data_IF_514974193661
#
_entry.id   IF_514974193661
#
_cell.length_a   1.000
_cell.length_b   1.000
_cell.length_c   1.000
_cell.angle_alpha   90.00
_cell.angle_beta   90.00
_cell.angle_gamma   90.00
#
_symmetry.space_group_name_H-M   'P 1'
#
loop_
_entity.id
_entity.type
_entity.pdbx_description
1 polymer ?
#
# COMPACT_ATOMS: atom_id res chain seq x y z
N UNK A 1 -21.79 18.96 -12.26
CA UNK A 1 -21.60 18.14 -11.45
C UNK A 1 -22.74 16.98 -11.28
N UNK A 2 -22.62 15.51 -11.65
CA UNK A 2 -23.68 14.75 -11.08
C UNK A 2 -23.42 14.42 -9.85
N UNK A 3 -24.49 14.86 -8.38
CA UNK A 3 -24.46 14.65 -7.14
C UNK A 3 -24.72 13.36 -6.87
N UNK A 4 -23.69 12.81 -6.42
CA UNK A 4 -24.14 11.28 -5.97
C UNK A 4 -25.03 11.13 -4.40
N UNK A 5 -25.99 10.49 -4.84
CA UNK A 5 -27.37 10.06 -3.97
C UNK A 5 -27.01 8.89 -3.28
N UNK A 6 -27.19 8.60 -1.80
CA UNK A 6 -27.52 7.58 -1.10
C UNK A 6 -28.97 6.97 -0.95
N UNK A 7 -29.13 6.08 -1.86
CA UNK A 7 -30.53 5.82 -1.24
C UNK A 7 -30.68 3.99 -0.51
N UNK A 8 -31.38 3.79 0.41
CA UNK A 8 -31.66 2.95 0.96
C UNK A 8 -32.22 1.81 0.32
N UNK A 9 -31.58 0.55 -0.16
CA UNK A 9 -32.40 -0.81 -0.88
C UNK A 9 -33.51 -1.10 -0.11
N UNK A 10 -34.66 -0.73 -0.65
CA UNK A 10 -35.87 -1.57 -0.33
C UNK A 10 -35.28 -3.35 -0.01
N UNK A 11 -35.91 -3.80 0.97
CA UNK A 11 -35.07 -5.28 0.99
C UNK A 11 -36.50 -5.71 0.28
N UNK A 12 -36.44 -6.02 -1.12
CA UNK A 12 -37.15 -6.71 -1.61
C UNK A 12 -36.40 -8.50 -1.95
N UNK A 13 -37.07 -9.58 -1.95
CA UNK A 13 -36.53 -10.49 -2.03
C UNK A 13 -37.17 -11.45 -2.98
N UNK A 14 -37.99 -11.26 -3.65
CA UNK A 14 -38.80 -11.21 -4.98
C UNK A 14 -37.73 -11.54 -5.96
N UNK A 15 -36.84 -10.47 -6.45
CA UNK A 15 -35.77 -10.70 -7.25
C UNK A 15 -34.31 -10.54 -7.03
N UNK A 16 -33.50 -11.86 -6.13
CA UNK A 16 -32.37 -11.85 -5.17
C UNK A 16 -31.24 -11.45 -6.43
N UNK A 17 -31.03 -9.85 -6.70
CA UNK A 17 -29.71 -9.43 -7.13
C UNK A 17 -29.01 -8.80 -6.26
N UNK A 18 -27.62 -9.61 -6.12
CA UNK A 18 -26.38 -9.69 -5.51
C UNK A 18 -25.78 -8.40 -6.61
N UNK A 19 -25.70 -7.28 -6.11
CA UNK A 19 -24.85 -6.23 -6.80
C UNK A 19 -23.27 -6.61 -6.25
N UNK A 20 -22.61 -6.98 -7.49
CA UNK A 20 -21.11 -6.86 -6.92
C UNK A 20 -20.17 -5.42 -7.01
N UNK A 21 -19.79 -5.27 -6.03
CA UNK A 21 -18.61 -3.99 -6.42
C UNK A 21 -17.07 -4.40 -6.69
N UNK A 22 -16.97 -3.81 -7.51
CA UNK A 22 -15.92 -4.34 -8.26
C UNK A 22 -14.56 -3.92 -7.61
N UNK A 23 -13.52 -5.06 -7.52
CA UNK A 23 -12.27 -4.29 -6.32
C UNK A 23 -11.38 -3.43 -7.52
N UNK A 24 -11.05 -2.24 -6.87
CA UNK A 24 -10.30 -1.22 -7.65
C UNK A 24 -8.72 -1.84 -7.23
N UNK A 25 -8.10 -1.51 -8.38
CA UNK A 25 -6.46 -1.93 -8.04
C UNK A 25 -6.26 -1.21 -6.57
N UNK A 26 -5.45 -2.03 -5.70
CA UNK A 26 -5.12 -1.81 -4.57
C UNK A 26 -4.14 -0.58 -4.81
N UNK A 27 -3.22 -0.42 -5.64
CA UNK A 27 -2.88 1.15 -5.87
C UNK A 27 -4.00 2.12 -4.99
N UNK A 28 -5.05 2.08 -5.90
CA UNK A 28 -6.00 3.21 -5.51
C UNK A 28 -6.32 3.17 -3.82
N UNK A 29 -6.27 3.90 -3.52
CA UNK A 29 -5.98 3.56 -1.56
C UNK A 29 -7.25 3.85 -1.49
N UNK A 30 -7.54 5.34 -1.91
CA UNK A 30 -9.03 5.87 -1.66
C UNK A 30 -9.85 5.22 -1.78
N UNK A 31 -10.18 4.51 -3.08
CA UNK A 31 -10.85 3.57 -3.83
C UNK A 31 -11.45 2.35 -3.19
N UNK A 32 -10.18 1.59 -2.75
CA UNK A 32 -10.25 0.66 -1.79
C UNK A 32 -10.60 0.89 -0.51
N UNK A 33 -10.52 1.73 0.08
CA UNK A 33 -10.73 1.99 1.05
C UNK A 33 -12.32 2.32 0.85
N UNK A 34 -13.25 3.16 0.18
CA UNK A 34 -14.44 3.43 0.20
C UNK A 34 -15.44 2.15 -0.10
N UNK A 35 -14.53 1.07 -1.20
CA UNK A 35 -14.99 -0.68 -1.35
C UNK A 35 -15.41 -1.32 0.02
N UNK A 36 -14.12 -0.92 0.89
CA UNK A 36 -13.99 -1.29 2.39
C UNK A 36 -14.83 -1.17 3.24
N UNK A 37 -15.35 0.09 3.14
CA UNK A 37 -16.27 1.08 4.17
C UNK A 37 -17.61 0.37 3.62
N UNK A 38 -17.77 0.59 2.37
CA UNK A 38 -19.48 0.09 1.94
C UNK A 38 -19.62 -0.92 1.99
N UNK A 39 -19.04 -2.04 2.39
CA UNK A 39 -19.02 -3.68 2.78
C UNK A 39 -19.11 -3.30 4.16
N UNK A 40 -19.10 -2.67 4.72
CA UNK A 40 -18.57 -2.68 6.75
C UNK A 40 -19.17 -1.51 7.21
N UNK A 41 -20.26 -0.45 6.90
CA UNK A 41 -20.84 0.37 6.65
C UNK A 41 -22.13 0.28 6.52
N UNK A 42 -22.81 0.30 7.49
CA UNK A 42 -24.31 -0.08 7.60
C UNK A 42 -25.77 0.85 6.97
N UNK A 43 -25.84 0.75 5.79
CA UNK A 43 -26.41 1.98 5.48
C UNK A 43 -26.41 3.65 5.19
N UNK A 44 -24.64 4.18 5.25
CA UNK A 44 -24.66 5.34 5.02
C UNK A 44 -25.50 6.32 4.14
N UNK A 45 -25.93 6.85 5.09
CA UNK A 45 -26.75 8.55 4.11
C UNK A 45 -25.60 9.67 3.53
N UNK A 46 -24.75 9.67 3.92
CA UNK A 46 -23.94 10.61 3.32
C UNK A 46 -22.48 9.69 3.39
N UNK A 47 -21.80 10.63 2.43
CA UNK A 47 -19.85 10.05 2.15
C UNK A 47 -19.08 10.62 3.64
N UNK A 48 -20.01 11.47 4.33
CA UNK A 48 -20.30 11.76 5.67
C UNK A 48 -19.97 11.24 6.82
N UNK A 49 -21.15 10.59 6.57
CA UNK A 49 -21.57 8.82 7.13
C UNK A 49 -20.59 7.66 7.42
N UNK A 50 -20.63 7.66 6.04
CA UNK A 50 -19.74 6.64 5.49
C UNK A 50 -18.08 6.60 6.17
N UNK A 51 -17.87 8.12 6.14
CA UNK A 51 -16.27 8.27 6.97
C UNK A 51 -16.28 8.51 8.54
N UNK A 52 -17.74 8.18 9.01
CA UNK A 52 -17.85 8.84 10.62
C UNK A 52 -17.57 7.31 11.66
N UNK A 53 -16.48 7.08 12.21
CA UNK A 53 -16.58 6.12 12.96
C UNK A 53 -15.83 6.44 14.75
N UNK A 54 -16.61 5.78 15.55
CA UNK A 54 -16.73 6.29 17.04
C UNK A 54 -17.01 7.74 17.33
N UNK A 55 -17.69 8.29 16.68
CA UNK A 55 -18.19 9.68 16.93
C UNK A 55 -17.22 10.82 15.89
N UNK A 56 -16.63 10.21 15.43
CA UNK A 56 -15.12 10.94 14.67
C UNK A 56 -15.63 11.14 12.99
N UNK A 57 -15.47 12.32 12.75
CA UNK A 57 -15.80 11.91 11.04
C UNK A 57 -13.95 12.74 10.80
N UNK A 58 -13.77 11.43 9.85
CA UNK A 58 -12.42 11.26 9.44
C UNK A 58 -12.37 12.13 8.30
N UNK A 59 -10.84 12.85 7.85
CA UNK A 59 -11.48 13.79 6.72
C UNK A 59 -10.96 12.77 5.14
N UNK A 60 -10.67 11.94 5.14
CA UNK A 60 -10.95 10.99 3.92
C UNK A 60 -11.63 9.51 4.46
N UNK A 61 -11.49 8.92 3.27
CA UNK A 61 -12.22 7.36 3.36
C UNK A 61 -10.88 6.62 3.90
N UNK A 62 -9.79 6.80 3.30
CA UNK A 62 -8.80 6.27 3.89
C UNK A 62 -8.77 6.13 5.13
N UNK A 63 -8.67 7.44 5.96
CA UNK A 63 -8.34 7.27 7.34
C UNK A 63 -9.20 7.06 8.12
N UNK A 64 -10.95 6.69 7.15
CA UNK A 64 -12.21 6.41 8.46
C UNK A 64 -11.63 4.74 8.28
N UNK A 65 -11.39 4.02 6.81
CA UNK A 65 -11.14 2.75 6.83
C UNK A 65 -10.05 2.29 7.94
N UNK A 66 -8.65 2.85 8.05
CA UNK A 66 -7.42 2.64 9.30
C UNK A 66 -8.22 2.88 10.47
N UNK A 67 -8.77 3.86 10.63
CA UNK A 67 -9.46 3.67 11.86
C UNK A 67 -10.31 2.88 12.52
N UNK A 68 -10.98 1.78 11.65
CA UNK A 68 -11.80 0.70 12.07
C UNK A 68 -10.52 -0.61 11.68
N UNK A 69 -8.99 -0.35 11.67
CA UNK A 69 -8.78 -1.41 11.24
C UNK A 69 -9.09 -2.22 9.89
N UNK A 70 -9.69 -1.35 8.59
CA UNK A 70 -9.80 -2.54 7.85
C UNK A 70 -9.30 -2.19 6.52
N UNK A 71 -8.18 -1.49 6.77
CA UNK A 71 -6.46 -0.71 6.20
C UNK A 71 -5.96 -1.05 6.97
N UNK A 72 -4.39 -1.50 6.80
CA UNK A 72 -3.81 -0.80 7.82
C UNK A 72 -2.71 -0.06 7.36
N UNK A 73 -1.87 0.80 8.28
CA UNK A 73 -1.40 1.66 8.30
C UNK A 73 -0.51 0.93 7.35
N UNK A 74 1.12 2.15 7.77
CA UNK A 74 2.79 1.94 7.30
C UNK A 74 3.17 0.32 7.91
N UNK A 75 2.62 0.49 9.59
CA UNK A 75 3.42 -0.53 11.07
C UNK A 75 3.00 -1.67 10.45
N UNK A 76 2.20 -2.78 9.77
CA UNK A 76 2.12 -3.78 9.48
C UNK A 76 3.50 -3.92 8.60
N UNK A 77 3.59 -3.28 8.13
CA UNK A 77 5.02 -2.99 6.88
C UNK A 77 6.13 -2.99 7.35
N UNK A 78 6.18 -2.03 8.69
CA UNK A 78 7.21 -2.03 9.68
C UNK A 78 7.66 -3.30 10.20
N UNK A 79 6.58 -3.60 10.89
CA UNK A 79 6.61 -4.85 11.43
C UNK A 79 6.97 -5.73 11.34
N UNK A 80 6.34 -6.26 9.68
CA UNK A 80 7.34 -7.50 9.05
C UNK A 80 8.58 -7.39 8.43
N UNK A 81 8.59 -5.99 8.09
CA UNK A 81 10.68 -5.78 7.62
C UNK A 81 11.08 -5.97 9.25
N UNK A 82 11.04 -5.80 9.88
CA UNK A 82 11.41 -6.14 11.47
C UNK A 82 11.85 -7.25 11.80
N UNK A 83 10.94 -7.92 11.23
CA UNK A 83 10.79 -9.68 11.73
C UNK A 83 11.74 -10.10 10.62
N UNK A 84 11.08 -10.13 9.91
CA UNK A 84 12.32 -10.34 8.50
C UNK A 84 13.65 -10.48 8.83
N UNK A 85 13.73 -9.34 9.07
CA UNK A 85 15.10 -8.72 9.37
C UNK A 85 15.93 -9.63 9.83
N UNK A 86 15.80 -10.52 10.81
CA UNK A 86 16.22 -11.09 12.31
C UNK A 86 16.28 -12.75 11.44
N UNK A 87 15.58 -13.24 10.42
CA UNK A 87 15.41 -14.77 9.99
C UNK A 87 15.72 -14.89 8.46
N UNK A 88 16.03 -13.69 8.12
CA UNK A 88 15.48 -13.74 6.23
C UNK A 88 17.03 -13.23 5.88
N UNK A 89 17.63 -13.88 4.59
CA UNK A 89 18.76 -13.25 4.20
C UNK A 89 18.25 -11.57 2.91
N UNK A 90 19.47 -10.39 2.85
CA UNK A 90 18.93 -9.32 2.75
C UNK A 90 18.48 -9.67 1.00
N UNK A 91 18.73 -10.39 -0.04
CA UNK A 91 17.71 -11.13 -1.03
C UNK A 91 16.50 -11.21 -0.32
N UNK A 92 16.21 -12.06 -0.09
CA UNK A 92 14.88 -12.53 0.81
C UNK A 92 13.80 -11.12 0.71
N UNK A 93 14.51 -10.21 1.65
CA UNK A 93 13.92 -9.29 2.16
C UNK A 93 13.90 -8.33 1.20
N UNK A 94 14.25 -8.25 0.26
CA UNK A 94 14.15 -7.56 -0.91
C UNK A 94 13.22 -7.95 -2.08
N UNK A 95 12.97 -9.63 -2.11
CA UNK A 95 11.82 -9.77 -2.28
C UNK A 95 10.73 -9.42 -1.46
N UNK A 96 10.48 -9.76 -0.46
CA UNK A 96 9.30 -9.02 0.71
C UNK A 96 8.88 -7.78 0.02
N UNK A 97 10.22 -6.59 0.78
CA UNK A 97 9.73 -5.54 -0.26
C UNK A 97 8.78 -4.99 -1.46
N UNK A 98 9.56 -5.70 -2.54
CA UNK A 98 9.49 -5.99 -3.87
C UNK A 98 7.43 -6.31 -3.91
N UNK A 99 7.41 -7.39 -2.77
CA UNK A 99 6.17 -7.71 -2.60
C UNK A 99 4.90 -7.09 -2.10
N UNK A 100 5.27 -6.50 -0.88
CA UNK A 100 4.76 -5.60 -0.26
C UNK A 100 4.15 -3.87 -1.95
N UNK A 101 5.18 -3.35 -2.40
CA UNK A 101 5.14 -2.47 -2.91
C UNK A 101 4.40 -2.85 -4.33
N UNK A 102 4.68 -4.10 -5.05
CA UNK A 102 3.22 -4.57 -5.95
C UNK A 102 1.86 -4.69 -5.80
N UNK A 103 1.65 -5.40 -4.33
CA UNK A 103 0.13 -6.12 -4.26
C UNK A 103 -0.88 -5.50 -2.88
N UNK A 104 0.22 -4.52 -1.88
CA UNK A 104 -0.06 -4.09 -0.64
C UNK A 104 -0.21 -2.86 -0.85
N UNK A 105 0.80 -2.29 -1.97
CA UNK A 105 0.42 -0.54 -1.66
C UNK A 105 0.72 -0.20 -0.56
N UNK A 106 1.79 0.46 0.02
CA UNK A 106 1.89 1.13 1.00
C UNK A 106 1.92 2.84 0.37
N UNK A 107 1.47 3.08 2.21
CA UNK A 107 0.98 4.03 2.14
C UNK A 107 2.45 5.65 1.66
N UNK A 108 3.08 5.44 2.13
CA UNK A 108 4.56 6.49 1.78
C UNK A 108 6.33 5.21 1.58
N UNK A 109 6.01 4.74 0.14
CA UNK A 109 6.76 3.56 -0.24
C UNK A 109 8.60 4.00 0.73
N UNK A 110 8.58 5.24 0.17
CA UNK A 110 9.48 5.73 0.08
C UNK A 110 10.34 5.97 2.19
N UNK A 111 9.22 6.62 2.73
CA UNK A 111 9.47 6.39 4.37
C UNK A 111 9.49 4.62 4.76
N UNK A 112 8.53 3.99 3.74
CA UNK A 112 9.35 2.56 4.75
C UNK A 112 10.53 2.08 3.98
N UNK A 113 10.96 2.78 3.05
CA UNK A 113 12.23 1.98 2.39
C UNK A 113 13.53 2.79 3.34
N UNK A 114 12.97 4.34 3.90
CA UNK A 114 14.12 5.08 4.50
C UNK A 114 14.43 4.32 5.82
N UNK A 115 13.37 3.51 6.55
CA UNK A 115 13.25 3.29 7.81
C UNK A 115 14.07 1.75 7.72
N UNK A 116 14.08 0.85 6.16
CA UNK A 116 14.58 -0.46 6.36
C UNK A 116 15.76 -0.69 5.60
N UNK A 117 16.30 0.36 4.53
CA UNK A 117 16.70 0.22 3.76
C UNK A 117 18.30 -0.65 4.22
N UNK A 118 18.79 -0.95 5.37
CA UNK A 118 19.38 -1.46 6.35
C UNK A 118 19.92 -3.12 6.24
N UNK A 119 18.20 -3.37 6.10
CA UNK A 119 17.48 -5.14 6.33
C UNK A 119 17.70 -5.41 4.97
N UNK A 120 17.61 -4.33 3.94
CA UNK A 120 17.55 -4.72 2.52
C UNK A 120 18.81 -4.78 1.53
N UNK A 121 20.01 -4.35 2.14
CA UNK A 121 20.90 -4.04 1.67
C UNK A 121 22.17 -5.65 1.95
N UNK A 122 23.45 -5.77 1.67
CA UNK A 122 24.38 -6.76 1.88
C UNK A 122 25.24 -6.31 2.95
N UNK A 123 25.67 -6.94 3.77
CA UNK A 123 26.91 -6.02 4.68
C UNK A 123 27.94 -6.31 3.95
N UNK A 124 28.52 -6.08 3.02
CA UNK A 124 29.79 -5.72 2.23
C UNK A 124 30.38 -4.57 3.02
N UNK A 125 31.30 -5.22 3.75
CA UNK A 125 32.47 -3.86 4.24
C UNK A 125 33.25 -3.04 3.56
N UNK A 126 33.27 -3.33 1.80
CA UNK A 126 33.94 -2.27 1.41
C UNK A 126 32.99 -1.32 0.09
N UNK A 127 32.03 -1.34 0.53
CA UNK A 127 30.49 -0.71 -0.06
C UNK A 127 30.12 0.35 0.81
N UNK A 128 30.38 1.75 0.44
CA UNK A 128 29.14 2.39 0.69
C UNK A 128 28.04 2.46 0.97
N UNK A 129 27.39 3.31 1.69
CA UNK A 129 25.86 2.95 1.56
C UNK A 129 25.37 3.72 0.52
N UNK A 130 25.50 4.43 -0.16
CA UNK A 130 25.12 4.64 -1.15
C UNK A 130 24.78 3.65 -2.47
N UNK A 131 26.49 2.63 -2.38
CA UNK A 131 26.44 1.44 -3.34
C UNK A 131 25.62 0.24 -2.85
N UNK A 132 25.59 0.49 -1.69
CA UNK A 132 24.48 -0.91 -1.10
C UNK A 132 23.49 -0.63 -1.56
N UNK A 133 22.99 0.83 -0.90
CA UNK A 133 21.34 1.18 -1.42
C UNK A 133 21.08 0.78 -3.38
N UNK A 134 22.42 1.54 -3.59
CA UNK A 134 21.84 1.25 -5.53
C UNK A 134 22.00 -0.11 -5.78
N UNK A 135 22.64 -0.92 -5.70
CA UNK A 135 22.49 -2.46 -5.49
C UNK A 135 21.23 -3.17 -4.97
N UNK A 136 20.51 -2.72 -3.87
CA UNK A 136 19.49 -3.58 -3.58
C UNK A 136 18.23 -2.98 -4.53
N UNK A 137 18.50 -1.36 -4.67
CA UNK A 137 17.08 -0.70 -5.66
C UNK A 137 17.39 -1.29 -7.37
N UNK A 138 18.49 -1.91 -7.39
CA UNK A 138 18.49 -2.62 -9.07
C UNK A 138 17.79 -3.98 -9.03
N UNK A 139 18.28 -4.68 -7.94
CA UNK A 139 17.13 -5.97 -7.73
C UNK A 139 15.83 -5.43 -7.45
N UNK A 140 15.56 -4.57 -6.59
CA UNK A 140 14.16 -4.49 -6.42
C UNK A 140 13.40 -4.02 -7.58
N UNK A 141 13.58 -2.88 -8.57
CA UNK A 141 13.38 -2.12 -9.93
C UNK A 141 13.42 -3.59 -10.82
N UNK A 142 14.69 -4.49 -10.89
CA UNK A 142 13.91 -6.01 -12.07
C UNK A 142 12.88 -6.61 -11.52
N UNK A 143 12.66 -6.85 -10.35
CA UNK A 143 11.47 -7.57 -9.98
C UNK A 143 9.89 -6.86 -10.18
N UNK A 144 9.96 -5.54 -9.97
CA UNK A 144 9.07 -4.78 -10.18
C UNK A 144 8.66 -4.40 -11.68
N UNK A 145 9.75 -4.53 -12.54
CA UNK A 145 9.78 -4.16 -13.76
C UNK A 145 9.47 -5.54 -14.63
N UNK A 146 9.21 -6.95 -13.85
CA UNK A 146 8.10 -8.18 -14.41
C UNK A 146 6.72 -7.89 -14.38
N UNK A 147 6.75 -7.02 -13.66
CA UNK A 147 5.26 -6.49 -13.40
C UNK A 147 4.56 -5.47 -14.03
N UNK A 148 5.54 -4.63 -15.03
CA UNK A 148 5.45 -3.23 -15.79
C UNK A 148 5.51 -2.04 -14.63
N UNK A 149 6.16 -2.19 -13.45
CA UNK A 149 6.10 -1.06 -13.05
C UNK A 149 7.98 -1.05 -12.46
N UNK A 150 8.02 0.48 -12.18
CA UNK A 150 9.58 0.52 -12.19
C UNK A 150 9.41 1.59 -10.25
N UNK A 151 10.70 1.99 -9.90
CA UNK A 151 11.00 2.71 -8.91
C UNK A 151 10.58 4.27 -8.79
N UNK A 152 10.56 4.86 -9.73
CA UNK A 152 10.25 5.71 -9.81
C UNK A 152 8.34 6.58 -9.42
N UNK A 153 7.31 5.27 -9.64
CA UNK A 153 6.08 5.40 -9.19
C UNK A 153 6.10 5.01 -7.54
N UNK A 154 7.17 4.76 -7.05
CA UNK A 154 7.49 5.18 -5.68
C UNK A 154 8.38 5.74 -4.77
N UNK A 155 8.69 6.88 -5.55
CA UNK A 155 9.68 7.74 -5.45
C UNK A 155 10.98 7.63 -4.73
N UNK A 156 11.38 6.09 -5.11
CA UNK A 156 12.80 5.60 -5.22
C UNK A 156 13.67 5.91 -6.08
N UNK A 157 13.65 6.63 -6.95
CA UNK A 157 14.45 6.88 -8.07
C UNK A 157 15.99 7.61 -7.54
N UNK A 158 15.57 9.08 -6.45
CA UNK A 158 16.33 9.65 -6.15
C UNK A 158 17.74 8.90 -5.37
N UNK A 159 17.41 7.68 -4.74
CA UNK A 159 18.07 6.84 -3.83
C UNK A 159 19.19 5.74 -4.64
N UNK A 160 18.63 5.62 -6.34
CA UNK A 160 19.16 5.02 -7.58
C UNK A 160 20.55 5.87 -8.11
N UNK A 161 21.79 6.31 -7.79
CA UNK A 161 22.54 6.32 -9.07
C UNK A 161 22.54 5.81 -9.71
N UNK A 162 22.08 5.79 -11.23
CA UNK A 162 22.52 5.39 -12.42
C UNK A 162 23.85 6.05 -12.97
N UNK A 163 24.57 5.34 -12.38
CA UNK A 163 26.01 5.43 -12.79
C UNK A 163 26.39 4.09 -13.99
N UNK A 164 25.92 4.20 -15.05
CA UNK A 164 26.12 3.33 -16.05
C UNK A 164 27.82 3.47 -16.33
N UNK A 165 28.41 2.37 -15.44
CA UNK A 165 29.72 2.27 -15.94
C UNK A 165 29.47 1.36 -16.83
N UNK A 166 29.74 1.36 -18.35
CA UNK A 166 30.79 0.59 -19.32
C UNK A 166 31.92 0.17 -18.96
#
# INVERSE_FOLDING_TARGET
MKTQKFILRKRDLSGKIFGRIQAPQPRNLELTAVRLLAHHVCGPTSWQDLRTYKNVVYPTCLQAARARRLMNGEQEWNDLLTEIAGYESPIESRRMFASILLHCAPANPKDLWDSHWETLVSNKTSWSDSQKKAHALRHINFLLQRHGMNLDQFELEGDYEKKIYL
#
